data_IF_046009413683
#
_entry.id   IF_046009413683
#
_cell.length_a   1.000
_cell.length_b   1.000
_cell.length_c   1.000
_cell.angle_alpha   90.00
_cell.angle_beta   90.00
_cell.angle_gamma   90.00
#
_symmetry.space_group_name_H-M   'P 1'
#
loop_
_entity.id
_entity.type
_entity.pdbx_description
1 polymer ?
#
# COMPACT_ATOMS: atom_id res chain seq x y z
N UNK A 1 -30.29 -3.21 30.08
CA UNK A 1 -28.60 -3.31 30.36
C UNK A 1 -27.86 -3.40 29.42
N UNK A 2 -27.92 -1.83 29.00
CA UNK A 2 -26.57 -1.52 28.33
C UNK A 2 -25.36 -1.37 29.16
N UNK A 3 -24.17 -2.29 28.50
CA UNK A 3 -22.90 -2.12 29.32
C UNK A 3 -21.94 -1.56 28.19
N UNK A 4 -22.08 -0.10 28.44
CA UNK A 4 -20.79 0.83 28.02
C UNK A 4 -19.25 0.09 28.54
N UNK A 5 -18.96 -1.05 27.40
CA UNK A 5 -17.95 -1.38 27.56
C UNK A 5 -16.95 -0.25 27.45
N UNK A 6 -16.26 0.30 28.65
CA UNK A 6 -14.84 1.24 28.61
C UNK A 6 -14.12 0.63 27.66
N UNK A 7 -13.58 0.30 26.68
CA UNK A 7 -12.12 -0.21 25.62
C UNK A 7 -11.41 0.56 26.28
N UNK A 8 -10.71 -0.59 27.16
CA UNK A 8 -9.07 -0.72 27.89
C UNK A 8 -8.17 -0.36 26.16
N UNK A 9 -7.68 0.65 26.97
CA UNK A 9 -6.54 1.20 25.65
C UNK A 9 -5.50 0.31 26.05
N UNK A 10 -4.41 0.34 24.80
CA UNK A 10 -3.71 -0.48 25.18
C UNK A 10 -2.40 -0.04 25.44
N UNK A 11 -1.45 -0.87 26.61
CA UNK A 11 -0.44 0.03 26.82
C UNK A 11 -0.02 0.65 25.78
N UNK A 12 1.19 1.20 26.85
CA UNK A 12 1.97 2.54 25.87
C UNK A 12 2.99 1.78 24.90
N UNK A 13 3.79 0.21 25.36
CA UNK A 13 4.15 -0.93 24.57
C UNK A 13 3.51 -0.80 23.31
N UNK A 14 2.44 -1.16 23.41
CA UNK A 14 1.79 -1.70 22.14
C UNK A 14 1.33 -0.45 21.11
N UNK A 15 0.90 0.56 21.81
CA UNK A 15 0.54 1.83 21.35
C UNK A 15 1.65 2.07 20.08
N UNK A 16 3.21 2.29 20.83
CA UNK A 16 4.12 2.91 19.98
C UNK A 16 4.52 1.64 18.79
N UNK A 17 4.46 0.16 19.39
CA UNK A 17 4.43 -0.68 18.03
C UNK A 17 3.42 -0.60 16.95
N UNK A 18 2.41 -0.07 17.53
CA UNK A 18 1.25 -0.34 16.11
C UNK A 18 1.55 1.20 15.40
N UNK A 19 2.33 2.26 15.88
CA UNK A 19 2.27 3.49 15.38
C UNK A 19 3.42 3.65 14.93
N UNK A 20 4.44 2.50 15.02
CA UNK A 20 5.67 2.85 14.13
C UNK A 20 5.62 1.34 13.06
N UNK A 21 4.28 0.27 13.38
CA UNK A 21 3.86 -0.34 12.04
C UNK A 21 3.07 0.80 11.28
N UNK A 22 2.29 1.65 11.56
CA UNK A 22 2.11 2.49 10.61
C UNK A 22 2.46 3.37 9.90
N UNK A 23 3.13 4.12 10.79
CA UNK A 23 4.47 4.72 10.13
C UNK A 23 5.19 4.01 8.95
N UNK A 24 5.42 2.78 8.54
CA UNK A 24 6.17 1.83 8.04
C UNK A 24 4.96 1.66 6.82
N UNK A 25 3.74 1.08 7.07
CA UNK A 25 3.46 0.85 6.04
C UNK A 25 2.80 1.81 5.10
N UNK A 26 2.90 3.07 5.70
CA UNK A 26 2.06 4.74 5.61
C UNK A 26 3.26 5.44 4.56
N UNK A 27 4.61 5.16 4.79
CA UNK A 27 5.38 5.83 3.89
C UNK A 27 5.96 4.98 2.86
N UNK A 28 4.93 3.34 2.98
CA UNK A 28 5.09 2.55 1.29
C UNK A 28 3.72 3.01 0.65
N UNK A 29 2.90 3.22 1.18
CA UNK A 29 1.77 3.97 0.29
C UNK A 29 1.67 5.27 -0.20
N UNK A 30 2.60 6.77 0.93
CA UNK A 30 3.33 7.51 0.29
C UNK A 30 3.93 7.64 -1.04
N UNK A 31 4.99 6.20 -0.36
CA UNK A 31 5.93 6.53 -1.70
C UNK A 31 5.26 5.98 -3.00
N UNK A 32 4.55 4.87 -3.37
CA UNK A 32 3.83 4.09 -3.92
C UNK A 32 3.15 5.48 -5.12
N UNK A 33 2.31 6.01 -4.31
CA UNK A 33 1.84 7.19 -4.71
C UNK A 33 2.23 8.37 -5.43
N UNK A 34 3.81 8.53 -5.26
CA UNK A 34 4.37 9.38 -5.68
C UNK A 34 5.30 9.08 -6.97
N UNK A 35 5.09 7.50 -6.96
CA UNK A 35 5.94 6.01 -7.83
C UNK A 35 7.36 6.83 -7.45
N UNK A 36 8.08 7.13 -6.07
CA UNK A 36 9.07 6.77 -5.74
C UNK A 36 9.74 5.30 -5.24
N UNK A 37 10.48 5.07 -5.71
CA UNK A 37 11.63 3.72 -4.38
C UNK A 37 11.28 4.11 -3.38
N UNK A 38 10.85 3.09 -2.40
CA UNK A 38 11.11 3.05 -0.94
C UNK A 38 11.61 1.22 -0.97
N UNK A 39 12.85 1.66 -0.30
CA UNK A 39 13.77 0.02 0.08
C UNK A 39 14.12 0.72 1.61
N UNK A 40 13.43 0.32 2.96
CA UNK A 40 14.21 0.81 3.50
C UNK A 40 14.97 -0.02 4.68
N UNK A 41 15.75 0.48 5.50
CA UNK A 41 17.04 -0.50 5.61
C UNK A 41 15.77 -1.81 6.70
N UNK A 42 16.95 -3.09 6.12
CA UNK A 42 16.13 -3.97 7.00
C UNK A 42 15.85 -4.37 8.17
N UNK A 43 16.53 -3.67 8.90
CA UNK A 43 16.05 -4.02 10.68
C UNK A 43 14.75 -3.29 10.78
N UNK A 44 14.18 -2.16 9.68
CA UNK A 44 13.02 -1.60 10.28
C UNK A 44 11.97 -2.73 9.58
N UNK A 45 11.60 -3.07 8.75
CA UNK A 45 10.74 -4.67 8.55
C UNK A 45 10.90 -5.74 9.22
N UNK A 46 12.06 -5.95 9.26
CA UNK A 46 12.32 -6.83 10.68
C UNK A 46 11.73 -6.68 11.59
N UNK A 47 12.31 -5.69 12.18
CA UNK A 47 11.44 -4.99 13.80
C UNK A 47 9.70 -4.60 13.73
N UNK A 48 9.29 -4.57 12.51
CA UNK A 48 7.76 -4.66 12.20
C UNK A 48 6.95 -5.65 12.21
N UNK A 49 7.31 -6.88 11.34
CA UNK A 49 7.05 -8.26 11.41
C UNK A 49 6.43 -8.94 11.89
N UNK A 50 6.89 -8.76 13.26
CA UNK A 50 5.97 -9.55 14.43
C UNK A 50 4.79 -8.18 15.09
N UNK A 51 5.08 -6.87 14.98
CA UNK A 51 3.78 -6.45 15.07
C UNK A 51 2.34 -6.84 14.30
N UNK A 52 2.77 -6.49 12.40
CA UNK A 52 1.83 -7.23 11.90
C UNK A 52 1.31 -7.94 12.29
N UNK A 53 1.99 -9.30 12.61
CA UNK A 53 1.56 -10.89 12.54
C UNK A 53 0.96 -10.70 13.78
N UNK A 54 0.97 -9.51 14.95
CA UNK A 54 -0.17 -9.89 16.13
C UNK A 54 -1.61 -9.23 15.56
N UNK A 55 -1.89 -8.28 14.77
CA UNK A 55 -3.09 -8.07 13.73
C UNK A 55 -3.77 -9.27 13.49
N UNK A 56 -5.02 -9.65 14.21
CA UNK A 56 -5.65 -10.28 14.20
C UNK A 56 -6.44 -10.57 12.77
N UNK A 57 -6.17 -11.78 11.83
CA UNK A 57 -6.69 -12.18 10.75
C UNK A 57 -7.84 -13.12 10.90
N UNK A 58 -7.99 -13.33 9.59
CA UNK A 58 -9.39 -14.34 9.53
C UNK A 58 -10.91 -13.85 9.00
N UNK A 59 -11.76 -14.57 9.79
CA UNK A 59 -13.14 -14.47 9.05
C UNK A 59 -13.44 -13.30 9.79
N UNK A 60 -12.72 -12.28 10.58
CA UNK A 60 -12.85 -11.24 11.36
C UNK A 60 -12.45 -10.26 10.30
N UNK A 61 -11.80 -10.50 9.35
CA UNK A 61 -12.10 -9.31 7.86
C UNK A 61 -12.81 -9.68 7.30
N UNK A 62 -13.21 -10.59 6.47
CA UNK A 62 -14.21 -11.17 5.70
C UNK A 62 -15.68 -11.03 6.07
N UNK A 63 -15.91 -10.57 7.20
CA UNK A 63 -17.53 -10.00 7.74
C UNK A 63 -17.86 -8.44 6.61
N UNK A 64 -19.28 -8.32 6.47
CA UNK A 64 -19.32 -6.93 6.39
C UNK A 64 -19.15 -6.27 7.28
N UNK A 65 -18.61 -4.82 6.95
CA UNK A 65 -18.24 -4.04 7.76
C UNK A 65 -17.27 -3.64 8.77
N UNK A 66 -15.78 -5.42 8.28
CA UNK A 66 -14.58 -5.41 8.63
C UNK A 66 -14.14 -3.81 8.64
N UNK A 67 -13.09 -3.85 9.60
CA UNK A 67 -12.44 -2.74 9.96
C UNK A 67 -10.99 -2.78 8.92
N UNK A 68 -10.92 -4.25 8.64
CA UNK A 68 -9.71 -4.67 7.84
C UNK A 68 -9.50 -4.88 6.78
N UNK A 69 -9.27 -4.81 5.51
CA UNK A 69 -9.43 -5.50 4.42
C UNK A 69 -8.77 -7.23 4.43
N UNK A 70 -8.91 -8.02 3.85
CA UNK A 70 -8.73 -9.30 4.18
C UNK A 70 -6.94 -9.72 3.93
N UNK A 71 -6.52 -10.43 4.43
CA UNK A 71 -4.96 -10.61 3.70
C UNK A 71 -4.61 -11.38 2.47
N UNK A 72 -3.85 -10.80 1.79
CA UNK A 72 -3.76 -11.60 0.33
C UNK A 72 -2.57 -12.95 0.34
N UNK A 73 -2.30 -13.55 -0.68
CA UNK A 73 -1.66 -15.07 -0.22
C UNK A 73 -0.25 -14.24 -0.51
N UNK A 74 0.28 -14.91 0.26
CA UNK A 74 1.67 -14.84 0.32
C UNK A 74 2.71 -15.41 -0.39
N UNK A 75 3.90 -15.11 -1.38
CA UNK A 75 4.47 -15.68 -2.48
C UNK A 75 5.64 -16.29 -1.84
N UNK A 76 6.06 -17.25 -1.77
CA UNK A 76 6.97 -18.15 -1.56
C UNK A 76 8.59 -17.38 -1.06
N UNK A 77 8.85 -16.18 -2.18
CA UNK A 77 10.06 -15.64 -1.75
C UNK A 77 9.94 -14.07 -1.47
N UNK A 78 8.84 -13.97 -0.94
CA UNK A 78 8.61 -12.04 -0.64
C UNK A 78 9.36 -11.79 0.33
N UNK A 79 9.73 -10.96 0.11
CA UNK A 79 10.77 -9.89 1.28
C UNK A 79 9.83 -9.48 2.54
N UNK A 80 10.28 -9.29 3.54
CA UNK A 80 9.91 -8.61 4.88
C UNK A 80 8.57 -7.91 4.71
N UNK A 81 9.10 -6.51 4.06
CA UNK A 81 8.28 -5.67 3.77
C UNK A 81 6.74 -5.85 2.58
N UNK A 82 7.07 -6.78 1.82
CA UNK A 82 6.04 -7.40 1.20
C UNK A 82 5.53 -7.96 2.25
N UNK A 83 5.96 -9.12 3.11
CA UNK A 83 4.97 -10.03 3.65
C UNK A 83 3.65 -8.95 4.51
N UNK A 84 4.54 -8.29 5.37
CA UNK A 84 3.40 -7.19 6.17
C UNK A 84 2.50 -6.43 5.55
N UNK A 85 2.63 -6.09 3.94
CA UNK A 85 1.90 -5.52 3.16
C UNK A 85 0.53 -6.47 3.12
N UNK A 86 1.13 -7.44 2.16
CA UNK A 86 0.02 -8.43 1.95
C UNK A 86 -0.90 -8.81 3.54
N UNK A 87 -0.16 -9.00 4.38
CA UNK A 87 -1.02 -9.39 5.98
C UNK A 87 -1.97 -8.47 6.12
N UNK A 88 -1.66 -7.19 5.66
CA UNK A 88 -2.46 -6.05 6.48
C UNK A 88 -3.00 -5.68 5.24
N UNK A 89 -3.49 -6.58 4.40
CA UNK A 89 -4.45 -6.77 3.14
C UNK A 89 -4.37 -5.65 2.51
N UNK A 90 -3.21 -5.38 2.15
CA UNK A 90 -2.40 -3.87 0.68
C UNK A 90 -2.15 -4.79 -0.19
N UNK A 91 -2.69 -4.40 -1.47
CA UNK A 91 -2.89 -5.02 -2.77
C UNK A 91 -1.57 -4.61 -3.33
N UNK A 92 -0.33 -5.20 -3.68
CA UNK A 92 0.75 -4.95 -4.75
C UNK A 92 0.71 -4.72 -5.88
N UNK A 93 -0.80 -4.61 -6.65
CA UNK A 93 -0.84 -4.79 -8.26
C UNK A 93 -1.04 -3.06 -8.50
N UNK A 94 -0.61 -2.59 -9.43
CA UNK A 94 -0.01 -1.29 -9.90
C UNK A 94 -1.73 -1.54 -10.32
N UNK A 95 -2.91 -0.43 -9.89
CA UNK A 95 -4.47 -0.38 -10.77
C UNK A 95 -3.85 0.31 -12.20
N UNK A 96 -4.92 0.54 -12.75
CA UNK A 96 -4.32 0.87 -14.55
C UNK A 96 -3.75 1.90 -14.06
N UNK A 97 -2.86 2.23 -14.95
CA UNK A 97 -2.20 3.59 -15.35
C UNK A 97 -3.05 4.28 -16.00
N UNK A 98 -3.79 5.33 -15.71
CA UNK A 98 -4.59 5.75 -16.43
C UNK A 98 -3.88 6.56 -17.36
N UNK A 99 -4.73 6.14 -18.94
CA UNK A 99 -3.90 6.35 -20.31
C UNK A 99 -2.91 7.79 -20.19
N UNK A 100 -1.91 8.05 -20.43
CA UNK A 100 -1.85 9.43 -20.95
C UNK A 100 -2.40 9.75 -21.68
N UNK A 101 -3.36 10.55 -21.61
CA UNK A 101 -4.08 11.36 -22.71
C UNK A 101 -3.02 11.44 -23.73
N UNK A 102 -3.46 10.77 -24.87
CA UNK A 102 -2.91 11.14 -26.06
C UNK A 102 -2.77 12.13 -26.25
N UNK A 103 -1.81 13.45 -26.54
CA UNK A 103 -1.68 14.81 -26.90
C UNK A 103 -2.77 15.05 -28.03
N UNK A 104 -3.37 15.50 -28.39
CA UNK A 104 -4.80 15.55 -29.61
C UNK A 104 -2.89 15.35 -30.90
N UNK A 105 -2.98 14.49 -31.88
CA UNK A 105 -2.75 14.58 -33.36
C UNK A 105 -2.19 15.88 -33.39
N UNK A 106 -0.83 15.82 -33.90
CA UNK A 106 -0.18 16.64 -34.47
C UNK A 106 -0.05 16.39 -36.04
N UNK A 107 -1.51 17.35 -36.66
CA UNK A 107 -1.63 16.98 -38.11
C UNK A 107 -0.19 16.91 -38.96
N UNK A 108 0.15 16.38 -40.04
CA UNK A 108 1.25 16.63 -40.45
C UNK A 108 1.11 17.94 -41.44
N UNK A 109 2.32 18.85 -41.34
CA UNK A 109 2.17 20.03 -42.18
C UNK A 109 2.14 19.66 -43.47
N UNK A 110 1.50 20.27 -44.95
CA UNK A 110 1.69 19.92 -45.94
C UNK A 110 2.77 20.46 -46.24
N UNK A 111 3.71 19.41 -47.17
CA UNK A 111 4.64 19.78 -47.97
C UNK A 111 4.08 21.26 -48.79
N UNK A 112 4.53 21.90 -49.33
CA UNK A 112 4.20 22.93 -49.86
C UNK A 112 5.15 23.11 -51.57
N UNK A 113 4.82 22.67 -53.16
CA UNK A 113 5.61 23.06 -54.21
C UNK A 113 6.80 23.51 -53.84
N UNK A 114 7.88 23.38 -53.96
CA UNK A 114 9.02 24.16 -54.01
C UNK A 114 8.99 24.29 -55.67
N UNK A 115 9.40 25.57 -56.15
CA UNK A 115 9.18 26.13 -57.55
C UNK A 115 10.85 26.43 -57.67
N UNK A 116 11.76 25.87 -58.18
CA UNK A 116 12.96 26.37 -58.58
C UNK A 116 12.51 27.90 -59.44
N UNK A 117 13.83 28.48 -59.08
CA UNK A 117 14.36 29.03 -60.68
C UNK A 117 15.65 29.26 -60.65
#
# INVERSE_FOLDING_TARGET
MTAQHGRSLPSRRRAIGFHFLDYVVHTCDAARALDLPFAPDPDIPDAALPIALAVPNGADRTRPGAAFAPSHPEPTDSDTLTRILLHLGRSLSRGPSLRSRASPDMAPAHDGPRRRA
#
